data_IF_372572986613
#
_entry.id   IF_372572986613
#
_cell.length_a   1.000
_cell.length_b   1.000
_cell.length_c   1.000
_cell.angle_alpha   90.00
_cell.angle_beta   90.00
_cell.angle_gamma   90.00
#
_symmetry.space_group_name_H-M   'P 1'
#
loop_
_entity.id
_entity.type
_entity.pdbx_description
1 polymer ?
#
# COMPACT_ATOMS: atom_id res chain seq x y z
N UNK A 1 0.47 -8.03 -2.51
CA UNK A 1 1.77 -7.64 -1.90
C UNK A 1 2.76 -7.14 -3.04
N UNK A 2 3.25 -8.16 -3.72
CA UNK A 2 4.50 -7.73 -4.50
C UNK A 2 4.47 -7.45 -6.03
N UNK A 3 2.90 -7.62 -6.34
CA UNK A 3 2.44 -7.00 -7.58
C UNK A 3 2.55 -5.10 -7.50
N UNK A 4 2.26 -4.61 -7.11
CA UNK A 4 2.25 -3.43 -6.07
C UNK A 4 3.76 -2.63 -6.35
N UNK A 5 4.33 -3.38 -5.60
CA UNK A 5 6.13 -2.90 -5.75
C UNK A 5 6.71 -3.36 -6.88
N UNK A 6 6.16 -4.30 -7.84
CA UNK A 6 6.55 -4.53 -9.19
C UNK A 6 6.24 -3.44 -10.03
N UNK A 7 4.81 -3.13 -10.34
CA UNK A 7 4.28 -2.18 -10.63
C UNK A 7 4.90 -0.95 -10.69
N UNK A 8 5.14 -0.06 -8.78
CA UNK A 8 5.93 0.78 -8.92
C UNK A 8 7.64 1.10 -9.28
N UNK A 9 7.82 -0.40 -9.46
CA UNK A 9 9.29 -0.30 -9.82
C UNK A 9 9.49 -0.07 -11.41
N UNK A 10 8.80 -0.93 -11.77
CA UNK A 10 8.87 -0.60 -13.30
C UNK A 10 8.75 0.70 -13.70
N UNK A 11 7.50 1.42 -12.86
CA UNK A 11 7.34 3.12 -13.20
C UNK A 11 8.68 3.87 -13.06
N UNK A 12 8.90 3.93 -12.05
CA UNK A 12 10.58 4.47 -11.28
C UNK A 12 11.57 4.10 -12.45
N UNK A 13 11.72 3.01 -12.66
CA UNK A 13 12.78 2.68 -13.71
C UNK A 13 12.67 3.23 -15.37
N UNK A 14 11.10 3.66 -15.90
CA UNK A 14 10.81 4.16 -16.74
C UNK A 14 11.20 5.29 -16.54
N UNK A 15 10.66 6.06 -15.37
CA UNK A 15 10.94 7.19 -15.03
C UNK A 15 12.38 7.63 -15.24
N UNK A 16 13.68 6.81 -14.40
CA UNK A 16 14.74 7.48 -14.51
C UNK A 16 15.03 7.03 -15.92
N UNK A 17 14.94 6.49 -16.92
CA UNK A 17 14.99 5.70 -17.95
C UNK A 17 15.08 6.94 -19.15
N UNK A 18 13.84 8.06 -18.63
CA UNK A 18 13.22 8.98 -19.19
C UNK A 18 14.41 10.27 -19.17
N UNK A 19 14.84 10.12 -17.91
CA UNK A 19 15.81 11.48 -17.34
C UNK A 19 17.18 10.82 -18.14
N UNK A 20 17.51 9.51 -18.02
CA UNK A 20 18.91 9.57 -18.19
C UNK A 20 19.06 9.62 -19.60
N UNK A 21 18.46 8.83 -20.94
CA UNK A 21 18.55 8.29 -21.99
C UNK A 21 18.04 10.15 -23.01
N UNK A 22 17.10 10.86 -22.21
CA UNK A 22 16.19 11.99 -23.12
C UNK A 22 16.34 13.58 -22.25
N UNK A 23 16.46 13.52 -20.92
CA UNK A 23 15.90 14.99 -20.55
C UNK A 23 17.82 15.29 -20.51
N UNK A 24 18.75 14.44 -19.37
CA UNK A 24 20.43 15.07 -19.41
C UNK A 24 20.85 15.12 -20.39
N UNK A 25 20.93 14.28 -21.51
CA UNK A 25 21.51 14.48 -22.95
C UNK A 25 21.15 15.68 -23.14
N UNK A 26 19.60 15.96 -23.73
CA UNK A 26 19.48 16.84 -24.16
C UNK A 26 19.60 18.12 -23.55
N UNK A 27 20.35 18.49 -22.41
CA UNK A 27 19.98 19.63 -21.73
C UNK A 27 21.56 20.24 -21.33
N UNK A 28 22.25 18.68 -21.53
CA UNK A 28 23.85 18.63 -22.01
C UNK A 28 23.99 19.77 -23.47
N UNK A 29 23.41 19.51 -24.41
CA UNK A 29 23.41 19.92 -25.50
C UNK A 29 23.08 21.19 -25.80
N UNK A 30 21.98 21.03 -24.94
CA UNK A 30 21.24 22.85 -25.31
C UNK A 30 22.80 24.08 -24.19
N UNK A 31 23.13 23.39 -23.40
CA UNK A 31 24.11 24.16 -22.47
C UNK A 31 25.28 24.45 -23.00
N UNK A 32 25.92 23.56 -23.65
CA UNK A 32 27.00 23.51 -24.36
C UNK A 32 26.90 24.47 -25.84
N UNK A 33 25.79 24.10 -26.61
CA UNK A 33 25.74 25.16 -27.65
C UNK A 33 25.31 26.86 -27.17
N UNK A 34 24.73 26.48 -26.36
CA UNK A 34 24.67 28.27 -25.64
C UNK A 34 26.24 28.55 -24.96
N UNK A 35 26.83 27.89 -24.62
CA UNK A 35 28.10 28.48 -24.08
C UNK A 35 29.20 28.70 -25.15
N UNK A 36 28.89 28.27 -27.02
CA UNK A 36 29.80 28.26 -27.50
C UNK A 36 28.68 29.21 -28.78
N UNK A 37 27.74 30.17 -28.40
CA UNK A 37 26.88 31.41 -29.01
C UNK A 37 25.98 30.85 -29.80
N UNK A 38 26.15 29.91 -30.14
CA UNK A 38 25.17 28.51 -31.03
C UNK A 38 23.96 29.27 -30.50
N UNK A 39 22.85 28.53 -31.95
CA UNK A 39 21.04 28.47 -31.38
C UNK A 39 21.12 27.27 -31.00
N UNK A 40 20.36 27.52 -30.16
CA UNK A 40 19.82 26.19 -29.54
C UNK A 40 18.29 25.50 -30.69
N UNK A 41 18.89 23.90 -30.57
CA UNK A 41 17.54 23.29 -31.65
C UNK A 41 16.28 22.68 -30.22
N UNK A 42 15.23 23.69 -30.99
CA UNK A 42 14.09 23.81 -30.01
C UNK A 42 13.64 22.36 -29.86
N UNK A 43 13.91 21.43 -30.56
CA UNK A 43 13.55 20.37 -30.76
C UNK A 43 13.89 18.63 -29.75
N UNK A 44 15.20 19.45 -29.18
CA UNK A 44 16.00 18.79 -27.91
C UNK A 44 15.16 18.98 -26.69
N UNK A 45 14.67 20.47 -26.41
CA UNK A 45 13.91 21.01 -25.49
C UNK A 45 12.61 20.27 -25.39
N UNK A 46 12.07 20.22 -26.78
CA UNK A 46 10.25 20.16 -26.36
C UNK A 46 10.48 18.19 -26.43
N UNK A 47 11.05 17.76 -26.72
CA UNK A 47 11.42 15.89 -26.28
C UNK A 47 11.44 15.94 -24.78
N UNK A 48 12.74 16.35 -24.28
CA UNK A 48 12.93 16.82 -23.44
C UNK A 48 11.83 17.19 -22.13
N UNK A 49 11.12 18.43 -22.43
CA UNK A 49 9.55 18.58 -21.68
C UNK A 49 8.46 17.82 -21.93
N UNK A 50 8.59 17.27 -23.30
CA UNK A 50 7.72 15.85 -22.53
C UNK A 50 7.89 14.60 -21.97
N UNK A 51 9.14 14.12 -21.86
CA UNK A 51 9.22 13.30 -21.05
C UNK A 51 9.15 13.84 -19.44
N UNK A 52 9.88 15.26 -18.89
CA UNK A 52 9.80 15.84 -18.00
C UNK A 52 8.25 15.13 -17.63
N UNK A 53 6.80 16.01 -18.88
CA UNK A 53 5.73 15.92 -18.30
C UNK A 53 5.35 14.53 -18.31
N UNK A 54 5.45 13.61 -18.81
CA UNK A 54 5.48 12.07 -18.50
C UNK A 54 5.44 11.86 -17.29
N UNK A 55 6.67 11.83 -16.57
CA UNK A 55 7.38 11.46 -14.70
C UNK A 55 6.81 12.50 -14.09
N UNK A 56 6.28 13.63 -14.53
CA UNK A 56 5.51 14.38 -13.95
C UNK A 56 4.32 13.96 -13.17
N UNK A 57 3.04 13.41 -14.05
CA UNK A 57 2.31 12.55 -13.84
C UNK A 57 2.33 11.28 -13.00
N UNK A 58 3.42 10.48 -13.16
CA UNK A 58 3.58 9.18 -12.21
C UNK A 58 4.74 9.58 -11.17
N UNK A 59 4.43 10.64 -10.97
CA UNK A 59 5.11 11.16 -9.45
C UNK A 59 4.27 10.13 -8.36
N UNK A 60 2.97 11.13 -8.40
CA UNK A 60 2.05 10.75 -7.08
C UNK A 60 1.35 8.94 -7.59
N UNK A 61 1.33 8.75 -8.59
CA UNK A 61 1.00 7.02 -8.58
C UNK A 61 2.56 6.13 -8.19
N UNK A 62 3.84 6.36 -8.64
CA UNK A 62 5.04 5.54 -7.98
C UNK A 62 4.94 5.62 -6.27
N UNK A 63 4.80 6.64 -5.98
CA UNK A 63 5.12 7.41 -4.96
C UNK A 63 4.26 5.75 -3.83
N UNK A 64 2.64 6.23 -4.18
CA UNK A 64 1.64 5.49 -3.62
C UNK A 64 2.12 3.95 -3.55
N UNK A 65 2.58 3.41 -4.90
CA UNK A 65 2.81 1.98 -5.46
C UNK A 65 4.02 1.39 -4.46
N UNK A 66 5.03 2.49 -4.03
CA UNK A 66 6.15 2.33 -3.00
C UNK A 66 5.57 2.26 -2.13
N UNK A 67 4.82 3.01 -1.11
CA UNK A 67 4.39 2.90 0.47
C UNK A 67 3.29 2.19 0.54
N UNK A 68 2.39 1.98 -0.92
CA UNK A 68 1.42 0.46 -0.83
C UNK A 68 1.24 -0.66 0.40
N UNK A 69 2.35 -1.17 0.74
CA UNK A 69 2.82 -2.24 0.88
C UNK A 69 2.56 -1.69 3.20
N UNK A 70 2.61 -0.60 3.11
CA UNK A 70 2.23 -0.16 4.56
C UNK A 70 0.51 0.00 4.64
N UNK A 71 0.39 -0.18 3.62
CA UNK A 71 -1.81 -0.46 3.77
C UNK A 71 -2.10 -1.91 3.56
N UNK A 72 -2.12 -2.65 4.39
CA UNK A 72 -2.37 -3.92 3.96
C UNK A 72 -3.66 -4.47 3.30
N UNK A 73 -5.10 -3.04 3.73
CA UNK A 73 -6.32 -3.23 3.47
C UNK A 73 -6.31 -2.92 1.94
N UNK A 74 -5.34 -2.07 1.09
CA UNK A 74 -5.02 -1.91 -0.45
C UNK A 74 -5.01 -3.28 -1.24
N UNK A 75 -4.02 -4.34 -0.90
CA UNK A 75 -3.73 -5.18 -1.59
C UNK A 75 -3.69 -6.41 -0.82
N UNK A 76 -4.85 -6.78 -0.35
CA UNK A 76 -5.56 -8.02 0.59
C UNK A 76 -6.94 -7.86 -0.20
N UNK A 77 -7.19 -7.23 -0.79
CA UNK A 77 -8.23 -7.34 -1.42
C UNK A 77 -8.88 -8.09 -2.77
N UNK A 78 -9.80 -8.76 -2.96
CA UNK A 78 -9.63 -9.89 -4.06
C UNK A 78 -9.43 -9.01 -5.56
N UNK A 79 -10.05 -8.22 -5.46
CA UNK A 79 -9.68 -6.75 -6.58
C UNK A 79 -8.66 -6.02 -6.73
N UNK A 80 -7.25 -6.49 -5.98
CA UNK A 80 -6.51 -5.64 -5.42
C UNK A 80 -5.65 -5.14 -6.67
N UNK A 81 -5.52 -5.35 -7.87
CA UNK A 81 -5.07 -4.63 -9.09
C UNK A 81 -6.04 -3.76 -9.76
N UNK A 82 -7.15 -3.53 -9.08
CA UNK A 82 -8.24 -2.50 -9.70
C UNK A 82 -8.13 -0.92 -8.59
N UNK A 83 -7.87 -1.89 -7.54
CA UNK A 83 -7.59 -0.84 -6.11
C UNK A 83 -7.02 0.06 -6.82
N UNK A 84 -5.30 -0.72 -7.11
CA UNK A 84 -4.17 0.11 -7.54
C UNK A 84 -4.42 1.21 -8.90
N UNK A 85 -5.18 0.58 -10.03
CA UNK A 85 -5.58 1.44 -10.98
C UNK A 85 -6.50 2.45 -10.68
N UNK A 86 -7.64 2.20 -9.48
CA UNK A 86 -8.31 4.06 -9.10
C UNK A 86 -7.72 4.45 -8.88
N UNK A 87 -6.50 4.49 -7.83
CA UNK A 87 -5.90 4.98 -6.79
C UNK A 87 -4.62 5.92 -8.04
N UNK A 88 -3.90 5.23 -8.87
CA UNK A 88 -3.24 5.55 -9.54
C UNK A 88 -3.82 6.85 -10.58
N UNK A 89 -5.07 6.11 -10.89
CA UNK A 89 -5.82 7.39 -11.65
C UNK A 89 -6.17 8.59 -11.11
N UNK A 90 -6.72 8.08 -9.62
CA UNK A 90 -6.80 9.22 -8.73
C UNK A 90 -6.47 10.35 -8.76
N UNK A 91 -4.87 9.35 -8.49
CA UNK A 91 -3.39 10.44 -8.32
C UNK A 91 -3.59 11.53 -9.67
N UNK A 92 -3.44 11.10 -10.96
CA UNK A 92 -2.94 11.17 -12.38
C UNK A 92 -4.02 12.25 -12.23
N UNK A 93 -5.20 12.91 -11.90
CA UNK A 93 -6.35 13.22 -11.72
C UNK A 93 -6.04 14.56 -10.85
N UNK A 94 -5.60 14.47 -9.99
CA UNK A 94 -5.18 15.21 -9.16
C UNK A 94 -4.05 16.00 -9.31
N UNK A 95 -2.93 15.27 -10.14
CA UNK A 95 -1.66 15.94 -10.90
C UNK A 95 -1.75 16.77 -11.91
N UNK A 96 -3.09 16.54 -12.72
CA UNK A 96 -3.38 16.87 -13.85
C UNK A 96 -4.24 18.21 -13.62
N UNK A 97 -4.82 18.74 -12.72
CA UNK A 97 -5.10 20.05 -12.01
C UNK A 97 -3.81 21.08 -11.54
N UNK A 98 -3.08 20.42 -11.18
CA UNK A 98 -1.98 21.30 -10.81
C UNK A 98 -1.05 21.44 -12.00
N UNK A 99 -0.96 20.40 -13.00
CA UNK A 99 -0.12 21.05 -14.34
C UNK A 99 -1.44 22.18 -14.93
N UNK A 100 -2.71 21.82 -15.11
CA UNK A 100 -3.62 22.88 -15.63
C UNK A 100 -2.74 24.49 -14.75
N UNK A 101 -3.20 24.30 -13.49
CA UNK A 101 -3.22 25.46 -12.09
C UNK A 101 -1.53 26.70 -12.69
N UNK A 102 -0.43 25.76 -13.25
CA UNK A 102 0.98 26.11 -13.70
C UNK A 102 0.48 26.94 -15.17
N UNK A 103 0.05 26.76 -15.34
CA UNK A 103 -0.66 26.94 -17.01
C UNK A 103 -1.93 28.26 -16.47
N UNK A 104 -2.05 28.56 -15.43
CA UNK A 104 -3.28 29.60 -15.04
C UNK A 104 -4.85 29.15 -15.89
N UNK A 105 -4.95 27.86 -15.93
CA UNK A 105 -6.12 27.04 -16.20
C UNK A 105 -6.48 26.61 -14.99
N UNK A 106 -7.36 26.57 -14.06
CA UNK A 106 -8.25 26.15 -13.13
C UNK A 106 -9.42 25.64 -13.63
N UNK A 107 -9.26 24.18 -13.31
CA UNK A 107 -10.31 23.25 -14.25
C UNK A 107 -10.55 22.55 -12.48
N UNK A 108 -11.74 22.63 -11.38
CA UNK A 108 -11.50 21.97 -10.29
C UNK A 108 -12.41 20.30 -10.96
N UNK A 109 -12.74 20.50 -11.99
CA UNK A 109 -13.47 19.04 -12.27
C UNK A 109 -12.13 17.69 -12.13
N UNK A 110 -11.27 17.80 -12.40
CA UNK A 110 -10.24 16.96 -12.08
C UNK A 110 -9.82 16.71 -10.63
N UNK A 111 -9.91 17.45 -9.41
CA UNK A 111 -8.97 17.32 -8.17
C UNK A 111 -10.50 16.46 -7.52
N UNK A 112 -11.65 17.26 -7.40
CA UNK A 112 -12.77 16.81 -7.50
C UNK A 112 -13.32 15.26 -7.63
N UNK A 113 -12.98 14.87 -9.22
CA UNK A 113 -13.06 13.41 -9.59
C UNK A 113 -12.06 12.21 -9.24
N UNK A 114 -10.64 13.02 -8.98
CA UNK A 114 -9.83 12.59 -8.42
C UNK A 114 -10.07 12.29 -7.15
N UNK A 115 -10.32 12.86 -6.15
CA UNK A 115 -10.62 12.79 -4.76
C UNK A 115 -12.11 11.98 -4.55
N UNK A 116 -12.49 11.95 -5.14
CA UNK A 116 -14.55 11.35 -5.29
C UNK A 116 -13.91 9.52 -5.70
N UNK A 117 -13.11 9.47 -6.66
CA UNK A 117 -12.11 8.51 -7.16
C UNK A 117 -11.73 7.46 -6.06
N UNK A 118 -11.02 8.54 -5.32
CA UNK A 118 -10.05 7.58 -3.94
C UNK A 118 -10.41 7.39 -2.89
N UNK A 119 -11.38 8.42 -2.58
CA UNK A 119 -12.47 8.25 -1.55
C UNK A 119 -13.74 7.13 -1.57
N UNK A 120 -14.21 6.71 -2.87
CA UNK A 120 -14.76 5.69 -2.90
C UNK A 120 -14.12 4.34 -2.92
N UNK A 121 -12.91 4.31 -3.36
CA UNK A 121 -12.17 3.60 -3.66
C UNK A 121 -11.88 3.11 -2.08
N UNK A 122 -11.22 3.88 -1.11
CA UNK A 122 -10.95 3.60 0.16
C UNK A 122 -12.59 3.34 0.87
N UNK A 123 -13.46 3.77 0.54
CA UNK A 123 -14.71 2.92 1.43
C UNK A 123 -15.18 1.51 0.62
N UNK A 124 -14.77 1.59 -0.56
CA UNK A 124 -14.81 -0.05 -1.01
C UNK A 124 -13.91 -0.69 -0.21
N UNK A 125 -12.59 -0.52 -0.13
CA UNK A 125 -12.12 -1.03 0.72
C UNK A 125 -11.62 -1.40 1.94
N UNK A 126 -12.72 -0.61 2.79
CA UNK A 126 -12.62 -0.75 4.65
C UNK A 126 -12.35 -2.41 5.19
N UNK A 127 -12.25 -2.31 5.95
CA UNK A 127 -12.48 -3.56 6.93
C UNK A 127 -13.29 -3.66 7.47
N UNK A 128 -14.60 -5.31 7.53
CA UNK A 128 -16.08 -5.19 8.04
C UNK A 128 -15.39 -5.14 9.06
N UNK A 129 -16.13 -4.81 10.44
CA UNK A 129 -16.23 -5.37 11.62
C UNK A 129 -16.80 -6.56 11.82
N UNK A 130 -16.08 -7.11 13.01
CA UNK A 130 -16.14 -8.35 13.35
C UNK A 130 -17.25 -8.43 14.18
N UNK A 131 -18.44 -9.39 13.60
CA UNK A 131 -20.09 -9.70 14.25
C UNK A 131 -20.36 -10.64 15.06
N UNK A 132 -20.65 -10.36 16.75
CA UNK A 132 -20.88 -11.98 17.08
C UNK A 132 -22.23 -12.27 16.72
N UNK A 133 -21.92 -13.25 15.99
CA UNK A 133 -23.48 -13.79 15.44
C UNK A 133 -24.22 -14.48 16.66
N UNK A 134 -25.34 -13.54 16.89
CA UNK A 134 -26.34 -14.52 17.92
C UNK A 134 -26.77 -15.98 17.74
N UNK A 135 -26.67 -16.41 19.26
CA UNK A 135 -26.20 -17.96 19.06
C UNK A 135 -25.47 -18.87 18.71
N UNK A 136 -24.46 -18.40 18.69
CA UNK A 136 -22.82 -18.97 18.82
C UNK A 136 -22.30 -18.65 19.80
N UNK A 137 -21.40 -20.20 20.12
CA UNK A 137 -20.52 -20.00 21.07
C UNK A 137 -19.92 -19.16 21.46
N UNK A 138 -19.43 -17.92 22.25
CA UNK A 138 -17.97 -17.10 22.08
C UNK A 138 -17.09 -17.98 22.49
N UNK A 139 -15.86 -17.61 21.11
CA UNK A 139 -14.57 -18.79 21.63
C UNK A 139 -13.99 -18.33 23.32
N UNK A 140 -13.39 -19.06 23.55
CA UNK A 140 -12.99 -18.86 24.96
C UNK A 140 -11.11 -18.54 24.64
N UNK A 141 -10.59 -17.76 25.55
CA UNK A 141 -9.13 -17.45 25.76
C UNK A 141 -8.49 -18.49 25.39
N UNK A 142 -8.66 -19.62 25.95
CA UNK A 142 -7.81 -20.78 26.03
C UNK A 142 -7.65 -21.50 24.31
N UNK A 143 -8.86 -21.48 23.86
CA UNK A 143 -9.06 -21.53 22.05
C UNK A 143 -8.13 -20.56 21.10
N UNK A 144 -8.29 -19.58 21.64
CA UNK A 144 -7.28 -18.23 21.17
C UNK A 144 -6.02 -18.51 21.24
N UNK A 145 -5.31 -19.09 22.63
CA UNK A 145 -4.24 -19.28 22.41
C UNK A 145 -3.62 -20.57 22.22
N UNK A 146 -4.44 -21.60 22.14
CA UNK A 146 -3.58 -22.58 21.64
C UNK A 146 -4.00 -22.15 19.73
N UNK A 147 -4.79 -21.32 18.65
CA UNK A 147 -5.09 -21.12 17.82
C UNK A 147 -3.42 -19.36 17.30
N UNK A 148 -2.97 -18.93 18.52
CA UNK A 148 -2.10 -17.88 18.45
C UNK A 148 -0.50 -19.06 18.51
N UNK A 149 -0.48 -20.01 19.88
CA UNK A 149 0.18 -21.06 19.68
C UNK A 149 0.71 -21.65 18.33
N UNK A 150 -0.53 -22.15 17.59
CA UNK A 150 0.09 -22.73 16.69
C UNK A 150 0.29 -22.13 15.43
N UNK A 151 -0.06 -20.88 15.22
CA UNK A 151 -0.19 -19.60 13.86
C UNK A 151 0.62 -18.61 13.97
N UNK A 152 1.33 -18.32 15.32
CA UNK A 152 1.91 -16.60 15.36
C UNK A 152 3.39 -17.26 16.40
N UNK A 153 3.35 -17.79 17.22
CA UNK A 153 4.48 -17.89 18.06
C UNK A 153 5.95 -18.41 17.68
N UNK A 154 5.65 -19.13 16.20
CA UNK A 154 7.24 -19.01 15.42
C UNK A 154 7.55 -17.83 15.38
N UNK A 155 7.21 -16.50 14.97
CA UNK A 155 7.62 -15.08 14.93
C UNK A 155 7.48 -14.48 16.08
N UNK A 156 6.23 -14.77 16.82
CA UNK A 156 6.06 -14.12 18.14
C UNK A 156 6.01 -14.49 19.26
N UNK A 157 7.05 -15.00 19.81
CA UNK A 157 7.78 -15.55 21.17
C UNK A 157 8.95 -14.70 21.87
N UNK A 158 8.79 -15.16 23.20
CA UNK A 158 10.00 -14.54 23.77
C UNK A 158 11.08 -15.52 22.83
N UNK A 159 10.99 -16.82 22.82
CA UNK A 159 11.97 -17.38 21.70
C UNK A 159 11.38 -17.52 20.39
N UNK A 160 11.27 -16.80 19.43
CA UNK A 160 10.76 -17.01 18.64
C UNK A 160 11.57 -18.21 17.40
N UNK A 161 10.97 -19.13 16.65
CA UNK A 161 11.68 -20.40 15.88
C UNK A 161 12.20 -19.94 14.57
N UNK A 162 11.30 -18.80 13.99
CA UNK A 162 11.56 -18.36 12.53
C UNK A 162 12.29 -17.22 12.58
N UNK A 163 12.65 -16.30 13.09
CA UNK A 163 12.91 -15.17 13.57
C UNK A 163 13.94 -15.35 14.76
N UNK A 164 15.01 -14.14 14.71
CA UNK A 164 15.49 -14.34 15.42
C UNK A 164 15.28 -13.52 16.67
N UNK A 165 14.58 -12.33 16.62
CA UNK A 165 13.63 -11.50 17.97
C UNK A 165 12.37 -11.59 17.27
N UNK A 166 11.15 -11.37 17.93
CA UNK A 166 10.00 -11.34 17.86
C UNK A 166 9.78 -9.53 17.38
N UNK A 167 9.28 -9.65 16.25
CA UNK A 167 9.21 -8.09 15.70
C UNK A 167 7.96 -7.54 15.95
N UNK A 168 8.68 -5.98 16.46
CA UNK A 168 7.87 -5.13 16.72
C UNK A 168 7.29 -5.64 18.26
N UNK A 169 8.32 -5.85 19.11
CA UNK A 169 8.37 -6.85 20.16
C UNK A 169 6.85 -7.48 21.21
N UNK A 170 6.21 -8.06 19.96
CA UNK A 170 5.12 -8.45 19.99
C UNK A 170 4.95 -9.79 20.40
N UNK A 171 5.00 -10.75 21.66
CA UNK A 171 4.86 -11.76 22.05
C UNK A 171 3.35 -12.45 22.63
N UNK A 172 3.18 -13.45 21.94
CA UNK A 172 2.34 -14.21 22.28
C UNK A 172 1.93 -15.68 22.19
N UNK A 173 2.93 -15.82 23.09
CA UNK A 173 3.56 -17.24 24.18
C UNK A 173 2.66 -17.44 25.36
N UNK A 174 2.12 -16.29 25.61
CA UNK A 174 1.30 -16.86 26.84
C UNK A 174 -0.14 -16.22 26.80
N UNK A 175 -1.02 -16.56 27.86
CA UNK A 175 -2.40 -15.75 27.42
C UNK A 175 -2.69 -14.25 27.80
N UNK A 176 -1.83 -14.10 28.91
CA UNK A 176 -1.63 -12.95 29.38
C UNK A 176 -1.18 -11.92 27.99
N UNK A 177 -0.39 -12.00 27.59
CA UNK A 177 -0.17 -11.33 26.39
C UNK A 177 -0.61 -11.38 25.34
N UNK A 178 -1.53 -12.51 25.12
CA UNK A 178 -2.34 -12.72 24.14
C UNK A 178 -3.48 -11.71 24.29
N UNK A 179 -3.82 -11.86 25.32
CA UNK A 179 -5.03 -10.55 26.13
C UNK A 179 -4.73 -9.13 25.61
N UNK A 180 -3.41 -8.98 26.00
CA UNK A 180 -2.56 -7.52 26.40
C UNK A 180 -2.71 -7.46 24.79
N UNK A 181 -2.77 -7.97 23.40
CA UNK A 181 -2.72 -7.59 22.18
C UNK A 181 -3.72 -8.01 21.08
N UNK A 182 -4.69 -8.53 21.82
CA UNK A 182 -6.44 -9.06 21.36
C UNK A 182 -6.42 -7.91 20.18
N UNK A 183 -6.66 -6.48 19.94
CA UNK A 183 -6.65 -5.55 19.04
C UNK A 183 -5.95 -5.94 17.91
N UNK A 184 -4.42 -6.16 18.42
CA UNK A 184 -3.52 -6.43 17.51
C UNK A 184 -3.50 -7.54 16.33
N UNK A 185 -3.82 -8.80 17.14
CA UNK A 185 -4.63 -9.71 17.16
C UNK A 185 -5.67 -9.56 16.03
N UNK A 186 -6.42 -9.36 16.11
CA UNK A 186 -8.14 -8.76 15.57
C UNK A 186 -7.50 -8.47 14.34
N UNK A 187 -6.51 -6.88 14.31
CA UNK A 187 -6.52 -6.11 13.16
C UNK A 187 -5.46 -7.07 12.38
N UNK A 188 -4.60 -7.84 12.52
CA UNK A 188 -4.00 -8.32 11.75
C UNK A 188 -4.33 -9.62 11.11
N UNK A 189 -5.09 -10.77 12.20
CA UNK A 189 -5.15 -12.07 11.77
C UNK A 189 -6.58 -11.80 11.05
N UNK A 190 -7.61 -11.25 11.69
CA UNK A 190 -9.03 -11.11 11.07
C UNK A 190 -9.41 -10.28 9.98
N UNK A 191 -9.26 -8.63 10.48
CA UNK A 191 -9.41 -7.58 9.77
C UNK A 191 -8.50 -7.11 8.48
N UNK A 192 -7.47 -7.43 8.80
CA UNK A 192 -6.31 -6.98 7.30
C UNK A 192 -6.16 -8.58 6.58
N UNK A 193 -6.13 -9.94 7.44
CA UNK A 193 -5.78 -11.35 7.19
C UNK A 193 -4.07 -11.24 6.36
N UNK A 194 -3.55 -10.46 6.99
CA UNK A 194 -1.94 -9.80 5.98
C UNK A 194 -1.03 -10.71 7.77
N UNK A 195 -1.47 -11.05 8.90
CA UNK A 195 -0.47 -12.33 9.50
C UNK A 195 -1.16 -13.69 9.69
N UNK A 196 -0.91 -14.93 9.29
CA UNK A 196 0.51 -15.02 9.21
C UNK A 196 1.29 -14.66 7.98
N UNK A 197 2.03 -14.47 7.97
CA UNK A 197 2.91 -13.41 6.89
C UNK A 197 2.70 -14.19 5.77
N UNK A 198 2.32 -14.22 4.66
CA UNK A 198 2.09 -14.82 3.32
C UNK A 198 0.67 -16.29 3.56
N UNK A 199 0.59 -15.88 4.74
CA UNK A 199 -0.17 -17.50 5.61
C UNK A 199 0.52 -18.53 5.66
N UNK A 200 1.78 -18.27 5.86
CA UNK A 200 2.90 -19.60 6.34
C UNK A 200 2.44 -20.46 6.94
N UNK A 201 1.88 -20.36 7.82
CA UNK A 201 1.35 -21.51 8.48
C UNK A 201 -0.01 -21.86 8.48
N UNK A 202 -0.64 -21.80 7.28
CA UNK A 202 -2.04 -22.04 6.72
C UNK A 202 -3.26 -21.87 8.10
N UNK A 203 -2.89 -20.57 8.66
CA UNK A 203 -4.27 -19.99 9.27
C UNK A 203 -5.31 -20.33 7.76
N UNK A 204 -6.67 -20.60 8.59
CA UNK A 204 -8.01 -20.78 8.18
C UNK A 204 -8.64 -19.85 8.42
N UNK A 205 -10.14 -19.47 7.19
CA UNK A 205 -10.89 -18.13 7.56
C UNK A 205 -11.79 -18.60 8.67
N UNK A 206 -11.77 -20.21 9.19
CA UNK A 206 -12.43 -20.36 10.46
C UNK A 206 -11.87 -20.09 12.01
N UNK A 207 -10.28 -19.93 11.78
CA UNK A 207 -9.94 -19.53 12.81
C UNK A 207 -9.26 -18.19 13.06
N UNK A 208 -9.40 -17.51 11.93
CA UNK A 208 -10.24 -15.92 11.48
C UNK A 208 -10.60 -15.43 12.52
N UNK A 209 -12.18 -15.97 12.31
CA UNK A 209 -13.37 -15.87 12.46
C UNK A 209 -13.88 -15.87 14.15
N UNK A 210 -13.08 -17.01 14.72
CA UNK A 210 -12.75 -17.09 15.88
C UNK A 210 -12.24 -16.20 16.58
N UNK A 211 -11.26 -15.33 15.86
CA UNK A 211 -10.29 -14.05 16.83
C UNK A 211 -11.44 -13.33 16.75
N UNK A 212 -11.90 -13.08 14.90
CA UNK A 212 -12.62 -11.84 15.39
C UNK A 212 -13.79 -11.48 16.33
N UNK A 213 -14.23 -12.84 16.48
CA UNK A 213 -15.62 -13.12 17.35
C UNK A 213 -15.53 -13.21 18.70
N UNK A 214 -14.35 -13.48 19.13
CA UNK A 214 -13.70 -13.62 20.66
C UNK A 214 -13.14 -12.16 20.97
N UNK A 215 -12.69 -11.07 20.20
CA UNK A 215 -12.47 -9.85 20.54
C UNK A 215 -13.26 -8.91 20.22
N UNK A 216 -14.72 -9.42 19.79
CA UNK A 216 -15.70 -8.58 19.76
C UNK A 216 -16.67 -8.79 20.31
N UNK A 217 -16.39 -9.79 20.94
CA UNK A 217 -16.92 -10.59 22.97
C UNK A 217 -16.61 -9.75 23.97
N UNK A 218 -15.34 -8.75 23.44
CA UNK A 218 -14.32 -8.14 24.73
C UNK A 218 -13.31 -8.30 25.14
N UNK A 219 -13.03 -9.49 24.13
CA UNK A 219 -11.57 -10.70 24.28
C UNK A 219 -10.89 -10.83 25.74
N UNK A 220 -12.31 -11.79 26.34
CA UNK A 220 -12.20 -12.35 27.96
C UNK A 220 -11.86 -14.10 28.05
#
# INVERSE_FOLDING_TARGET
RAAYIHVGAMIATTMSANVFFWIIPAQRKQVAAMKRGETVDPLLGKRAKQRSYHNNYLTLPVLFAMISNHYASTYNHPHAWLVLILIMLGSVLIRHFFNLRHKKIVRWEYPIAGLAIIFATLVWIAPKPAVVEAGKAVPTLAEITAITQARCTGCHAEKPTIMPVAQMGVMLDTPERVKQFAQRINERAFQLKNMPLANMTQMTDEERAKIGAWYAAGAK
#
